data_IF_054456366779
#
_entry.id   IF_054456366779
#
_cell.length_a   1.000
_cell.length_b   1.000
_cell.length_c   1.000
_cell.angle_alpha   90.00
_cell.angle_beta   90.00
_cell.angle_gamma   90.00
#
_symmetry.space_group_name_H-M   'P 1'
#
loop_
_entity.id
_entity.type
_entity.pdbx_description
1 polymer ?
#
# COMPACT_ATOMS: atom_id res chain seq x y z
N UNK A 1 20.18 11.30 65.95
CA UNK A 1 20.03 10.30 65.08
C UNK A 1 18.41 10.21 64.59
N UNK A 2 17.85 11.40 64.16
CA UNK A 2 17.22 11.52 63.23
C UNK A 2 17.50 11.95 61.67
N UNK A 3 18.68 13.12 62.14
CA UNK A 3 18.93 13.25 61.02
C UNK A 3 20.11 12.09 59.86
N UNK A 4 20.61 11.40 60.60
CA UNK A 4 20.92 10.07 59.79
C UNK A 4 20.00 9.03 58.97
N UNK A 5 18.72 8.75 59.91
CA UNK A 5 17.81 8.05 59.28
C UNK A 5 17.08 8.98 57.52
N UNK A 6 17.00 9.68 57.96
CA UNK A 6 16.65 10.42 56.81
C UNK A 6 17.43 10.60 55.47
N UNK A 7 18.69 11.33 55.89
CA UNK A 7 19.84 10.96 54.52
C UNK A 7 19.82 10.08 53.73
N UNK A 8 19.77 8.49 54.78
CA UNK A 8 19.82 7.29 54.32
C UNK A 8 18.61 7.45 53.37
N UNK A 9 17.18 7.54 53.96
CA UNK A 9 16.17 7.66 52.92
C UNK A 9 16.34 8.05 51.51
N UNK A 10 16.58 9.60 51.67
CA UNK A 10 17.12 10.12 50.52
C UNK A 10 18.11 9.72 49.35
N UNK A 11 18.93 8.97 50.14
CA UNK A 11 20.08 8.23 48.99
C UNK A 11 19.77 7.13 48.91
N UNK A 12 19.01 6.41 49.18
CA UNK A 12 18.02 4.90 48.89
C UNK A 12 16.99 5.33 47.90
N UNK A 13 16.02 6.92 48.07
CA UNK A 13 15.78 7.12 46.76
C UNK A 13 16.07 7.42 45.77
N UNK A 14 17.40 8.45 45.98
CA UNK A 14 18.01 8.26 44.85
C UNK A 14 18.44 7.15 43.74
N UNK A 15 19.47 6.49 44.62
CA UNK A 15 19.56 5.44 43.76
C UNK A 15 18.46 4.57 43.21
N UNK A 16 17.31 4.40 43.65
CA UNK A 16 16.71 3.99 43.28
C UNK A 16 15.88 4.63 41.74
N UNK A 17 15.59 5.80 41.61
CA UNK A 17 15.50 6.82 40.79
C UNK A 17 16.58 6.83 39.77
N UNK A 18 17.75 6.64 39.83
CA UNK A 18 18.79 6.89 39.14
C UNK A 18 18.81 5.90 38.11
N UNK A 19 18.06 4.12 39.09
CA UNK A 19 18.67 2.88 38.57
C UNK A 19 17.27 2.52 37.60
N UNK A 20 15.90 3.05 37.57
CA UNK A 20 14.80 3.52 36.88
C UNK A 20 15.11 3.95 35.89
N UNK A 21 16.08 5.25 36.02
CA UNK A 21 16.27 6.48 35.02
C UNK A 21 16.99 5.15 33.96
N UNK A 22 18.44 4.67 34.37
CA UNK A 22 19.02 3.84 33.62
C UNK A 22 18.29 2.54 32.41
N UNK A 23 17.43 2.39 33.30
CA UNK A 23 16.83 0.96 32.96
C UNK A 23 15.57 1.76 31.49
N UNK A 24 14.96 2.68 31.74
CA UNK A 24 14.52 3.41 30.76
C UNK A 24 14.74 4.13 29.45
N UNK A 25 16.38 4.59 29.96
CA UNK A 25 17.21 4.66 28.73
C UNK A 25 17.78 3.15 28.45
N UNK A 26 17.89 2.41 28.98
CA UNK A 26 18.71 0.90 27.79
C UNK A 26 17.50 0.44 27.03
N UNK A 27 16.02 0.42 27.55
CA UNK A 27 15.11 0.06 27.15
C UNK A 27 14.84 0.98 25.84
N UNK A 28 15.02 2.44 26.23
CA UNK A 28 14.94 2.99 24.88
C UNK A 28 15.72 3.15 24.00
N UNK A 29 17.26 2.53 24.06
CA UNK A 29 18.39 2.41 23.57
C UNK A 29 18.17 1.04 22.51
N UNK A 30 17.45 -0.38 23.27
CA UNK A 30 17.12 -1.10 22.44
C UNK A 30 15.72 -1.33 21.70
N UNK A 31 15.15 -0.67 21.79
CA UNK A 31 13.93 0.14 20.51
C UNK A 31 14.48 1.02 19.31
N UNK A 32 15.53 1.54 19.86
CA UNK A 32 16.11 2.21 18.65
C UNK A 32 15.90 1.89 17.76
N UNK A 33 15.73 1.78 16.64
CA UNK A 33 15.79 1.12 14.99
C UNK A 33 17.22 1.34 15.23
N UNK A 34 18.09 2.53 15.06
CA UNK A 34 19.28 2.36 14.66
C UNK A 34 20.35 1.79 15.08
N UNK A 35 20.03 1.17 16.12
CA UNK A 35 20.99 -0.19 17.00
C UNK A 35 21.19 -1.19 15.74
N UNK A 36 19.86 -1.24 14.90
CA UNK A 36 19.75 -2.75 14.29
C UNK A 36 20.09 -2.14 12.83
N UNK A 37 20.36 -1.29 12.69
CA UNK A 37 20.82 -1.33 11.06
C UNK A 37 21.98 -2.00 10.91
N UNK A 38 21.75 -2.83 9.95
CA UNK A 38 23.39 -3.39 9.46
C UNK A 38 23.83 -2.41 8.00
N UNK A 39 25.08 -2.46 8.33
CA UNK A 39 25.70 -1.49 7.29
C UNK A 39 25.45 -2.22 6.04
N UNK A 40 25.22 -3.47 5.72
CA UNK A 40 25.12 -4.57 5.11
C UNK A 40 24.07 -3.93 3.95
N UNK A 41 24.27 -4.16 2.30
CA UNK A 41 22.85 -3.65 1.87
C UNK A 41 21.93 -4.25 2.02
N UNK A 42 20.37 -4.06 2.06
CA UNK A 42 19.53 -5.09 2.33
C UNK A 42 18.43 -4.63 0.91
N UNK A 43 18.02 -5.49 1.07
CA UNK A 43 16.46 -5.60 -0.42
C UNK A 43 15.91 -4.20 -0.14
N UNK A 44 15.67 -3.26 1.11
CA UNK A 44 14.99 -1.74 1.21
C UNK A 44 16.24 -1.22 0.26
N UNK A 45 17.55 -1.36 0.47
CA UNK A 45 18.05 -0.42 -0.21
C UNK A 45 18.03 -0.30 -1.89
N UNK A 46 17.35 -1.51 -2.55
CA UNK A 46 17.22 -2.22 -4.02
C UNK A 46 15.88 -1.58 -4.22
N UNK A 47 15.23 -1.64 -3.47
CA UNK A 47 13.76 -0.88 -3.58
C UNK A 47 13.32 0.52 -3.79
N UNK A 48 13.61 1.17 -4.65
CA UNK A 48 13.10 2.39 -5.02
C UNK A 48 11.39 3.27 -4.49
N UNK A 49 11.36 2.68 -3.03
CA UNK A 49 10.41 3.28 -2.23
C UNK A 49 10.58 3.90 -1.40
N UNK A 50 10.06 5.38 -0.98
CA UNK A 50 10.54 6.26 0.13
C UNK A 50 9.40 6.58 1.33
N UNK A 51 8.25 6.88 0.65
CA UNK A 51 7.09 7.43 1.49
C UNK A 51 6.05 7.27 1.21
N UNK A 52 4.79 6.91 1.90
CA UNK A 52 3.73 7.18 1.36
C UNK A 52 3.17 8.95 1.74
N UNK A 53 2.69 9.75 0.46
CA UNK A 53 2.89 11.03 0.28
C UNK A 53 1.40 11.67 0.24
N UNK A 54 -0.01 10.77 0.30
CA UNK A 54 -1.05 11.02 0.24
C UNK A 54 -1.84 9.89 0.40
N UNK A 55 -3.33 9.69 -0.07
CA UNK A 55 -3.80 8.90 -0.20
C UNK A 55 -4.08 7.86 -1.27
N UNK A 56 -3.22 7.01 -1.43
CA UNK A 56 -3.09 5.99 -2.39
C UNK A 56 -1.56 6.61 -3.30
N UNK A 57 -0.88 7.22 -2.91
CA UNK A 57 0.55 8.08 -3.68
C UNK A 57 1.63 7.53 -2.72
N UNK A 58 2.60 6.63 -3.52
CA UNK A 58 3.71 6.87 -3.09
C UNK A 58 5.07 7.47 -3.91
N UNK A 59 6.14 8.06 -3.23
CA UNK A 59 7.01 8.60 -3.35
C UNK A 59 8.35 7.69 -3.17
N UNK A 60 8.95 7.22 -4.89
CA UNK A 60 10.08 6.71 -5.04
C UNK A 60 11.83 7.23 -3.93
N UNK A 61 12.08 6.80 -4.00
CA UNK A 61 13.61 7.66 -3.81
C UNK A 61 14.41 8.37 -5.02
N UNK A 62 14.11 8.43 -5.90
CA UNK A 62 14.10 9.00 -7.23
C UNK A 62 12.71 10.05 -7.75
N UNK A 63 12.12 10.64 -6.58
CA UNK A 63 11.31 11.46 -6.18
C UNK A 63 10.01 11.16 -7.33
N UNK A 64 10.10 9.95 -7.75
CA UNK A 64 9.12 9.51 -8.70
C UNK A 64 7.62 8.93 -8.05
N UNK A 65 6.68 9.43 -8.73
CA UNK A 65 5.48 9.65 -7.44
C UNK A 65 4.11 8.10 -7.96
N UNK A 66 4.16 7.75 -7.38
CA UNK A 66 3.27 6.13 -8.09
C UNK A 66 1.63 5.90 -7.48
N UNK A 67 1.04 5.33 -8.00
CA UNK A 67 -0.14 4.93 -7.94
C UNK A 67 -0.95 4.27 -8.61
N UNK A 68 -1.71 3.67 -8.09
CA UNK A 68 -2.20 2.28 -9.01
C UNK A 68 -3.85 1.73 -9.21
N UNK A 69 -4.73 1.35 -10.02
CA UNK A 69 -5.56 0.67 -9.73
C UNK A 69 -5.92 -0.47 -9.78
N UNK A 70 -6.77 -0.96 -9.45
CA UNK A 70 -7.25 -2.73 -9.57
C UNK A 70 -8.15 -2.55 -10.72
N UNK A 71 -7.67 -3.50 -11.86
CA UNK A 71 -9.09 -2.72 -13.01
C UNK A 71 -9.42 -4.25 -13.28
N UNK A 72 -11.09 -4.47 -13.79
CA UNK A 72 -11.41 -5.24 -15.30
C UNK A 72 -11.90 -4.70 -16.21
N UNK A 73 -11.28 -5.59 -17.15
CA UNK A 73 -11.99 -5.42 -18.34
C UNK A 73 -12.88 -6.43 -18.68
N UNK A 74 -13.48 -5.60 -20.15
CA UNK A 74 -14.39 -6.01 -20.35
C UNK A 74 -13.86 -7.64 -21.13
N UNK A 75 -14.90 -8.79 -21.47
CA UNK A 75 -14.90 -10.09 -21.90
C UNK A 75 -14.69 -9.72 -23.13
N UNK A 76 -13.36 -9.91 -23.96
CA UNK A 76 -13.34 -10.32 -25.07
C UNK A 76 -12.85 -11.36 -26.09
N UNK A 77 -13.67 -12.54 -25.20
CA UNK A 77 -13.58 -13.71 -26.06
C UNK A 77 -14.34 -13.86 -27.37
N UNK A 78 -15.54 -13.15 -26.90
CA UNK A 78 -17.00 -12.77 -28.00
C UNK A 78 -17.11 -11.80 -28.83
N UNK A 79 -16.45 -10.88 -28.77
CA UNK A 79 -16.18 -9.88 -29.41
C UNK A 79 -15.84 -9.78 -30.74
N UNK A 80 -16.12 -8.84 -31.89
CA UNK A 80 -15.53 -8.90 -33.46
C UNK A 80 -14.02 -8.45 -33.18
N UNK A 81 -13.40 -8.66 -34.17
CA UNK A 81 -11.86 -7.83 -34.15
C UNK A 81 -12.25 -6.10 -34.40
N UNK A 82 -13.27 -5.69 -34.98
CA UNK A 82 -13.41 -4.49 -34.97
C UNK A 82 -13.72 -3.98 -33.61
N UNK A 83 -14.12 -4.23 -32.60
CA UNK A 83 -14.54 -4.17 -31.16
C UNK A 83 -13.21 -4.24 -30.76
N UNK A 84 -12.58 -5.15 -30.67
CA UNK A 84 -11.20 -5.15 -30.10
C UNK A 84 -10.51 -4.28 -30.50
N UNK A 85 -10.22 -3.82 -31.97
CA UNK A 85 -9.55 -2.79 -32.17
C UNK A 85 -9.92 -1.61 -32.07
N UNK A 86 -11.47 -0.90 -31.74
CA UNK A 86 -11.95 0.43 -31.14
C UNK A 86 -11.48 0.54 -29.77
N UNK A 87 -11.85 -0.90 -28.91
CA UNK A 87 -11.05 -0.75 -27.54
C UNK A 87 -9.73 -0.80 -27.51
N UNK A 88 -8.28 -1.28 -28.08
CA UNK A 88 -7.22 -0.63 -28.57
C UNK A 88 -6.90 0.85 -28.58
N UNK A 89 -8.14 1.32 -29.71
CA UNK A 89 -7.79 3.12 -30.00
C UNK A 89 -8.02 3.78 -28.27
N UNK A 90 -8.89 3.55 -28.21
CA UNK A 90 -9.91 4.03 -27.01
C UNK A 90 -8.99 4.28 -25.46
N UNK A 91 -7.91 2.98 -25.19
CA UNK A 91 -6.74 2.61 -24.62
C UNK A 91 -6.02 3.46 -24.98
N UNK A 92 -5.31 3.63 -26.13
CA UNK A 92 -4.27 4.24 -26.73
C UNK A 92 -4.31 5.80 -26.75
N UNK A 93 -5.89 6.36 -27.04
CA UNK A 93 -6.41 7.61 -27.13
C UNK A 93 -6.32 7.97 -25.42
N UNK A 94 -6.37 7.29 -24.23
CA UNK A 94 -6.10 7.92 -22.74
C UNK A 94 -5.17 7.69 -22.31
N UNK A 95 -4.29 6.73 -22.80
CA UNK A 95 -2.44 6.92 -22.62
C UNK A 95 -1.65 8.00 -22.73
N UNK A 96 -2.38 8.61 -25.08
CA UNK A 96 -1.27 9.25 -25.22
C UNK A 96 -0.98 10.69 -25.05
N UNK A 97 -2.39 10.77 -23.80
CA UNK A 97 -2.05 12.39 -23.47
C UNK A 97 -0.82 12.43 -22.17
N UNK A 98 -0.40 11.63 -21.80
CA UNK A 98 0.96 11.24 -20.69
C UNK A 98 1.91 11.93 -21.40
N UNK A 99 2.56 12.79 -21.05
CA UNK A 99 3.93 13.42 -21.69
C UNK A 99 5.39 12.50 -21.48
N UNK A 100 6.28 13.14 -21.41
CA UNK A 100 7.19 12.56 -20.85
C UNK A 100 7.35 12.59 -18.78
N UNK A 101 8.44 11.41 -18.74
CA UNK A 101 8.29 10.77 -17.27
C UNK A 101 7.56 10.22 -16.72
N UNK A 102 6.35 10.15 -17.67
CA UNK A 102 5.11 8.75 -16.99
C UNK A 102 5.73 7.44 -17.74
N UNK A 103 5.29 6.14 -16.60
CA UNK A 103 5.35 4.83 -17.02
C UNK A 103 4.17 4.54 -16.73
N UNK A 104 3.57 3.18 -17.50
CA UNK A 104 2.72 2.54 -16.55
C UNK A 104 3.11 0.72 -16.63
N UNK A 105 2.66 0.01 -15.84
CA UNK A 105 3.22 -0.83 -15.05
C UNK A 105 1.72 -1.56 -15.63
N UNK A 106 1.77 -3.15 -15.70
CA UNK A 106 0.63 -4.10 -15.77
C UNK A 106 0.84 -5.24 -15.13
N UNK A 107 0.41 -5.20 -13.71
CA UNK A 107 0.73 -6.50 -13.07
C UNK A 107 -0.47 -7.81 -13.21
N UNK A 108 -0.57 -8.75 -13.73
CA UNK A 108 -1.21 -9.59 -13.58
C UNK A 108 -1.24 -10.82 -12.61
N UNK A 109 -1.70 -10.68 -11.37
CA UNK A 109 -1.09 -11.20 -10.57
C UNK A 109 -2.47 -12.98 -10.16
N UNK A 110 -1.58 -13.74 -10.48
CA UNK A 110 -2.74 -14.91 -10.16
C UNK A 110 -3.17 -15.35 -8.82
N UNK A 111 -4.13 -15.72 -7.93
CA UNK A 111 -4.30 -16.27 -6.84
C UNK A 111 -4.70 -17.31 -7.18
N UNK A 112 -4.63 -18.40 -6.05
CA UNK A 112 -5.30 -19.55 -5.95
C UNK A 112 -6.64 -19.34 -4.94
N UNK A 113 -8.14 -19.42 -5.60
CA UNK A 113 -9.39 -19.35 -5.51
C UNK A 113 -9.03 -20.61 -4.00
N UNK A 114 -9.95 -19.73 -2.80
CA UNK A 114 -10.67 -20.65 -2.15
C UNK A 114 -11.79 -21.99 -2.70
N UNK A 115 -11.39 -22.88 -2.87
CA UNK A 115 -12.40 -23.90 -2.83
C UNK A 115 -13.64 -23.49 -2.38
N UNK A 116 -15.00 -23.68 -3.23
CA UNK A 116 -16.26 -23.68 -2.72
C UNK A 116 -16.79 -23.63 -1.30
N UNK A 117 -17.39 -22.55 -0.98
CA UNK A 117 -18.21 -22.11 0.42
C UNK A 117 -18.26 -23.75 1.36
N UNK A 118 -17.58 -23.25 2.71
CA UNK A 118 -18.12 -24.63 3.39
C UNK A 118 -19.43 -24.92 3.74
N UNK A 119 -19.40 -25.72 4.34
CA UNK A 119 -20.85 -26.86 4.17
C UNK A 119 -21.59 -25.96 5.42
N UNK A 120 -20.61 -25.10 6.51
CA UNK A 120 -21.94 -24.49 7.44
C UNK A 120 -22.03 -22.98 6.67
N UNK A 121 -21.84 -23.00 5.78
CA UNK A 121 -22.32 -21.67 4.83
C UNK A 121 -23.37 -21.86 4.18
N UNK A 122 -23.43 -22.80 3.42
CA UNK A 122 -24.58 -23.40 2.99
C UNK A 122 -25.87 -23.88 3.58
N UNK A 123 -27.03 -22.75 2.76
CA UNK A 123 -28.45 -22.86 3.87
C UNK A 123 -29.22 -22.94 2.40
N UNK A 124 -29.38 -23.85 2.41
CA UNK A 124 -30.59 -24.63 1.22
C UNK A 124 -32.03 -25.35 2.36
N UNK A 125 -32.41 -24.29 1.95
CA UNK A 125 -34.11 -24.89 2.36
C UNK A 125 -34.43 -26.20 1.78
N UNK A 126 -34.36 -26.13 0.38
CA UNK A 126 -34.98 -26.95 -0.29
C UNK A 126 -34.00 -28.39 -0.62
N UNK A 127 -34.27 -29.52 -0.49
CA UNK A 127 -33.42 -30.94 -0.76
C UNK A 127 -33.03 -30.65 -2.25
N UNK A 128 -33.63 -30.65 -3.33
CA UNK A 128 -33.55 -30.67 -4.43
C UNK A 128 -32.01 -29.71 -4.69
N UNK A 129 -31.76 -28.21 -4.36
CA UNK A 129 -31.35 -27.43 -4.51
C UNK A 129 -29.84 -27.41 -3.40
N UNK A 130 -30.36 -27.91 -2.30
CA UNK A 130 -28.96 -28.67 -1.50
C UNK A 130 -28.14 -29.75 -1.70
N UNK A 131 -28.58 -30.47 -2.74
CA UNK A 131 -28.15 -31.66 -3.74
C UNK A 131 -27.85 -31.20 -5.31
N UNK A 132 -27.88 -30.00 -5.59
CA UNK A 132 -27.24 -29.37 -6.75
C UNK A 132 -25.78 -28.81 -5.55
N UNK A 133 -26.15 -28.21 -5.05
CA UNK A 133 -25.11 -27.38 -4.21
C UNK A 133 -24.06 -28.15 -4.11
N UNK A 134 -24.05 -29.56 -3.43
CA UNK A 134 -23.24 -30.66 -2.75
C UNK A 134 -22.76 -31.57 -4.05
N UNK A 135 -23.15 -31.31 -5.03
CA UNK A 135 -22.68 -31.82 -6.55
C UNK A 135 -21.61 -30.99 -6.99
N UNK A 136 -22.38 -30.08 -7.44
CA UNK A 136 -21.12 -28.42 -7.36
C UNK A 136 -20.15 -28.44 -6.56
N UNK A 137 -20.54 -28.49 -5.15
CA UNK A 137 -18.87 -28.87 -4.40
C UNK A 137 -17.93 -29.55 -4.16
N UNK A 138 -18.53 -30.97 -5.14
CA UNK A 138 -17.48 -32.34 -5.17
C UNK A 138 -16.89 -32.02 -6.77
N UNK A 139 -17.39 -31.51 -7.37
CA UNK A 139 -17.24 -30.42 -8.43
C UNK A 139 -15.58 -29.63 -8.70
N UNK A 140 -15.71 -28.99 -7.78
CA UNK A 140 -14.97 -28.26 -7.47
C UNK A 140 -13.67 -28.56 -6.57
N UNK A 141 -13.93 -29.60 -5.47
CA UNK A 141 -12.87 -30.04 -4.68
C UNK A 141 -12.59 -30.97 -5.17
N UNK A 142 -12.95 -31.83 -6.58
CA UNK A 142 -11.82 -32.41 -7.79
C UNK A 142 -11.08 -31.95 -8.35
N UNK A 143 -11.69 -30.98 -9.13
CA UNK A 143 -11.33 -29.83 -10.41
C UNK A 143 -9.40 -29.41 -9.93
N UNK A 144 -9.03 -29.83 -8.77
CA UNK A 144 -7.81 -29.32 -8.82
C UNK A 144 -7.83 -27.44 -8.10
N UNK A 145 -6.74 -26.87 -7.88
CA UNK A 145 -6.86 -25.71 -7.80
C UNK A 145 -7.02 -24.77 -8.93
N UNK A 146 -7.79 -24.14 -8.79
CA UNK A 146 -8.64 -23.10 -9.44
C UNK A 146 -8.04 -21.60 -8.95
N UNK A 147 -7.65 -20.92 -10.34
CA UNK A 147 -7.49 -19.42 -10.03
C UNK A 147 -7.85 -18.47 -10.65
N UNK A 148 -8.19 -17.36 -9.92
CA UNK A 148 -8.21 -15.77 -10.24
C UNK A 148 -7.17 -15.16 -11.03
N UNK A 149 -7.34 -14.29 -11.42
CA UNK A 149 -6.30 -13.02 -11.95
C UNK A 149 -6.72 -12.15 -11.43
N UNK A 150 -6.38 -11.34 -11.03
CA UNK A 150 -6.23 -9.71 -10.12
C UNK A 150 -5.42 -8.93 -11.13
N UNK A 151 -6.06 -7.99 -11.81
CA UNK A 151 -5.13 -7.19 -12.73
C UNK A 151 -4.73 -6.05 -11.86
N UNK A 152 -3.40 -5.08 -11.76
CA UNK A 152 -3.67 -3.81 -11.40
C UNK A 152 -2.62 -3.05 -12.24
N UNK A 153 -3.18 -1.80 -12.55
CA UNK A 153 -2.52 -1.05 -13.43
C UNK A 153 -1.64 0.24 -12.42
N UNK A 154 -0.37 -0.15 -12.78
CA UNK A 154 0.62 1.22 -12.15
C UNK A 154 0.85 2.36 -12.98
N UNK A 155 0.83 3.87 -12.41
CA UNK A 155 1.33 4.42 -12.87
C UNK A 155 2.01 5.12 -12.14
N UNK A 156 3.34 5.80 -12.71
CA UNK A 156 4.65 6.22 -12.51
C UNK A 156 4.59 7.42 -13.16
N UNK A 157 5.27 8.36 -12.14
CA UNK A 157 5.91 10.09 -12.70
C UNK A 157 6.78 10.47 -12.07
N UNK A 158 8.06 10.16 -12.94
CA UNK A 158 9.22 11.24 -12.70
C UNK A 158 9.43 12.69 -12.97
N UNK A 159 8.99 13.67 -11.80
CA UNK A 159 8.94 14.89 -12.25
C UNK A 159 10.90 15.41 -13.24
N UNK A 160 10.66 16.58 -13.85
CA UNK A 160 11.79 17.16 -14.08
C UNK A 160 12.58 17.17 -13.50
N UNK A 161 14.19 17.36 -13.37
CA UNK A 161 14.93 17.24 -12.21
C UNK A 161 15.12 18.38 -11.56
N UNK A 162 14.69 19.54 -11.82
CA UNK A 162 14.57 20.62 -10.63
C UNK A 162 13.33 20.39 -9.94
N UNK A 163 12.31 20.04 -10.24
CA UNK A 163 11.68 19.35 -8.95
C UNK A 163 11.63 17.85 -8.16
N UNK A 164 12.34 17.01 -9.28
CA UNK A 164 13.34 15.85 -8.27
C UNK A 164 13.86 16.57 -7.15
N UNK A 165 14.73 17.54 -7.35
CA UNK A 165 15.41 18.05 -6.01
C UNK A 165 14.59 18.56 -4.95
N UNK A 166 13.80 19.19 -5.19
CA UNK A 166 12.43 19.63 -4.04
C UNK A 166 11.63 18.98 -3.47
N UNK A 167 11.19 17.42 -3.84
CA UNK A 167 10.67 16.35 -3.72
C UNK A 167 11.70 15.68 -2.87
N UNK A 168 13.03 15.53 -3.46
CA UNK A 168 13.86 15.08 -2.59
C UNK A 168 14.08 14.95 -0.83
N UNK A 169 13.81 16.71 -0.69
CA UNK A 169 14.34 17.29 0.22
C UNK A 169 13.24 17.33 1.51
N UNK A 170 11.69 16.71 1.08
CA UNK A 170 10.90 16.21 2.13
C UNK A 170 11.42 14.77 2.60
N UNK A 171 11.42 13.93 1.85
CA UNK A 171 11.98 12.82 1.98
C UNK A 171 12.65 12.67 2.83
N UNK A 172 14.19 13.46 3.16
CA UNK A 172 15.28 13.01 3.57
C UNK A 172 15.25 14.14 4.78
N UNK A 173 14.49 15.12 5.10
CA UNK A 173 14.60 16.46 5.98
C UNK A 173 13.82 16.26 7.38
N UNK A 174 14.26 15.70 8.35
CA UNK A 174 13.35 15.95 9.80
C UNK A 174 12.34 16.62 9.93
N UNK A 175 13.18 18.25 9.10
CA UNK A 175 12.66 19.15 9.77
C UNK A 175 11.87 19.38 8.38
N UNK A 176 10.58 19.81 8.47
CA UNK A 176 9.21 20.19 7.53
C UNK A 176 9.92 20.93 6.64
N UNK A 177 9.74 20.58 5.09
CA UNK A 177 10.79 21.97 4.04
C UNK A 177 9.72 23.20 4.68
N UNK A 178 10.51 24.24 4.95
CA UNK A 178 9.68 25.48 5.15
C UNK A 178 9.57 26.70 3.70
N UNK A 179 9.22 27.04 2.84
CA UNK A 179 9.03 27.76 2.11
C UNK A 179 8.74 27.34 0.82
N UNK A 180 9.84 28.36 -0.43
CA UNK A 180 9.54 27.66 -1.61
C UNK A 180 9.39 26.08 -2.32
N UNK A 181 10.33 24.89 -1.43
CA UNK A 181 10.64 24.07 -1.63
C UNK A 181 9.14 23.22 -1.28
N UNK A 182 8.19 23.22 -0.06
CA UNK A 182 7.45 22.48 0.10
C UNK A 182 6.12 23.30 -0.77
N UNK A 183 6.06 24.16 -1.03
CA UNK A 183 5.26 25.27 -1.83
C UNK A 183 5.30 24.08 -3.80
N UNK A 184 6.80 24.01 -4.08
CA UNK A 184 7.02 23.54 -5.24
C UNK A 184 6.39 21.54 -5.61
N UNK A 185 6.80 20.95 -4.40
CA UNK A 185 6.49 19.58 -4.20
C UNK A 185 5.18 19.68 -3.99
N UNK A 186 4.45 20.04 -3.03
CA UNK A 186 3.03 20.42 -3.09
C UNK A 186 2.28 20.60 -4.40
N UNK A 187 2.90 21.92 -5.44
CA UNK A 187 2.18 21.87 -7.00
C UNK A 187 2.56 20.55 -7.48
N UNK A 188 3.54 19.93 -7.35
CA UNK A 188 4.39 18.63 -8.26
C UNK A 188 3.16 17.48 -7.66
N UNK A 189 2.89 17.41 -6.68
CA UNK A 189 1.74 16.73 -6.02
C UNK A 189 0.29 16.75 -6.72
N UNK A 190 0.25 17.61 -7.00
CA UNK A 190 -1.16 18.47 -7.28
C UNK A 190 -1.23 17.98 -8.53
N UNK A 191 -0.66 18.53 -9.52
CA UNK A 191 -0.30 18.28 -10.96
C UNK A 191 -0.39 16.82 -10.84
N UNK A 192 0.38 15.86 -10.64
CA UNK A 192 -0.20 14.28 -10.53
C UNK A 192 -0.99 13.80 -10.04
N UNK A 193 -1.97 14.25 -9.09
CA UNK A 193 -3.48 14.04 -8.83
C UNK A 193 -4.26 14.32 -9.75
N UNK A 194 -4.05 15.37 -10.41
CA UNK A 194 -4.79 16.12 -11.32
C UNK A 194 -4.68 14.88 -12.29
N UNK A 195 -3.74 14.50 -13.23
CA UNK A 195 -3.16 14.18 -13.93
C UNK A 195 -3.76 12.90 -14.23
N UNK A 196 -3.96 12.00 -12.72
CA UNK A 196 -3.94 11.05 -12.52
C UNK A 196 -5.84 10.79 -12.90
N UNK A 197 -6.22 11.44 -12.20
CA UNK A 197 -7.87 11.68 -12.41
C UNK A 197 -8.30 11.67 -13.23
N UNK A 198 -7.65 12.88 -14.76
CA UNK A 198 -7.94 13.04 -16.04
C UNK A 198 -7.59 11.36 -16.53
N UNK A 199 -6.95 10.52 -16.25
CA UNK A 199 -6.47 9.44 -16.86
C UNK A 199 -7.35 8.43 -16.33
N UNK A 200 -7.86 8.20 -14.68
CA UNK A 200 -8.91 7.36 -14.43
C UNK A 200 -10.25 7.73 -14.96
N UNK A 201 -10.73 8.76 -15.69
CA UNK A 201 -11.99 9.40 -16.27
C UNK A 201 -11.60 8.55 -17.73
N UNK A 202 -10.76 9.06 -18.25
CA UNK A 202 -10.63 8.37 -19.68
C UNK A 202 -10.24 7.05 -19.57
N UNK A 203 -9.55 6.18 -19.22
CA UNK A 203 -9.69 4.85 -18.86
C UNK A 203 -11.31 4.17 -18.34
N UNK A 204 -12.17 4.99 -17.40
CA UNK A 204 -13.41 4.04 -16.93
C UNK A 204 -14.47 3.91 -18.37
N UNK A 205 -13.98 4.66 -19.56
CA UNK A 205 -15.10 3.96 -20.76
C UNK A 205 -14.59 2.53 -21.28
N UNK A 206 -13.50 2.30 -20.90
CA UNK A 206 -12.96 0.73 -21.07
C UNK A 206 -12.84 -0.72 -20.17
N UNK A 207 -12.33 0.10 -19.06
CA UNK A 207 -12.24 -0.37 -17.87
C UNK A 207 -12.88 -0.09 -16.25
N UNK A 208 -13.45 -1.31 -16.12
CA UNK A 208 -14.02 -1.01 -13.97
C UNK A 208 -12.64 -0.62 -13.33
N UNK A 209 -12.19 0.59 -13.01
CA UNK A 209 -11.37 0.83 -11.99
C UNK A 209 -11.48 1.08 -10.83
N UNK A 210 -10.84 0.54 -10.06
CA UNK A 210 -10.86 0.95 -8.32
C UNK A 210 -9.26 1.04 -7.94
N UNK A 211 -9.05 2.62 -7.69
CA UNK A 211 -8.06 2.95 -7.13
C UNK A 211 -7.56 2.33 -5.83
N UNK A 212 -6.09 2.04 -5.61
CA UNK A 212 -5.88 1.63 -4.72
C UNK A 212 -5.37 2.38 -3.27
N UNK A 213 -5.91 2.79 -2.27
CA UNK A 213 -5.85 3.62 -1.35
C UNK A 213 -6.00 3.30 0.01
N UNK A 214 -5.52 4.14 0.91
CA UNK A 214 -6.15 3.67 2.29
C UNK A 214 -7.55 3.71 3.13
N UNK A 215 -7.94 2.33 3.27
CA UNK A 215 -9.31 2.58 3.91
C UNK A 215 -8.88 2.08 5.34
N UNK A 216 -9.87 2.69 6.13
CA UNK A 216 -10.03 2.60 7.50
C UNK A 216 -11.38 1.58 7.97
N UNK A 217 -10.86 0.70 8.15
CA UNK A 217 -11.79 -0.59 9.08
C UNK A 217 -11.89 -0.67 10.79
N UNK A 218 -12.83 -0.95 11.28
CA UNK A 218 -13.01 -0.80 12.52
C UNK A 218 -12.62 -2.77 13.06
N UNK A 219 -11.59 -2.58 13.84
CA UNK A 219 -11.18 -4.02 14.28
C UNK A 219 -12.27 -4.79 15.32
N UNK A 220 -11.67 -5.31 15.96
CA UNK A 220 -12.65 -6.45 16.72
C UNK A 220 -12.87 -5.78 18.13
N UNK A 221 -11.80 -5.43 18.51
CA UNK A 221 -11.72 -3.95 19.65
C UNK A 221 -12.78 -2.88 19.40
N UNK A 222 -13.53 -2.65 18.49
CA UNK A 222 -13.71 -1.16 18.36
C UNK A 222 -12.59 -0.10 17.92
N UNK A 223 -11.39 -0.52 17.39
CA UNK A 223 -10.53 0.54 16.81
C UNK A 223 -10.37 0.67 15.60
N UNK A 224 -10.07 2.00 15.23
CA UNK A 224 -10.05 2.22 14.14
C UNK A 224 -8.43 2.16 13.45
N UNK A 225 -8.37 1.42 12.44
CA UNK A 225 -7.19 0.87 11.83
C UNK A 225 -6.89 1.13 10.48
N UNK A 226 -6.26 2.24 10.13
CA UNK A 226 -5.94 2.22 8.84
C UNK A 226 -5.15 1.26 7.91
N UNK A 227 -5.34 1.01 6.86
CA UNK A 227 -4.67 -0.32 5.91
C UNK A 227 -4.78 0.65 4.38
N UNK A 228 -3.54 0.57 3.93
CA UNK A 228 -2.96 1.09 2.77
C UNK A 228 -2.89 -0.80 1.95
N UNK A 229 -3.78 -0.10 0.88
CA UNK A 229 -3.71 -1.21 -0.34
C UNK A 229 -2.84 -1.07 -1.44
N UNK A 230 -2.39 0.22 -1.75
CA UNK A 230 -1.46 0.53 -2.46
C UNK A 230 0.06 -0.18 -2.05
N UNK A 231 0.58 -0.01 -0.58
CA UNK A 231 1.92 -0.43 -0.30
C UNK A 231 1.34 -1.90 0.45
N UNK A 232 0.30 -2.28 0.31
CA UNK A 232 0.00 -3.95 0.29
C UNK A 232 0.07 -4.37 -0.86
N UNK A 233 -0.04 -4.50 -2.27
CA UNK A 233 0.16 -4.47 -3.23
C UNK A 233 1.82 -4.24 -3.52
N UNK A 234 2.39 -3.03 -3.72
CA UNK A 234 3.87 -3.14 -3.57
C UNK A 234 4.42 -4.00 -2.68
N UNK A 235 4.37 -4.19 -1.74
CA UNK A 235 4.65 -5.54 -0.44
C UNK A 235 4.53 -6.74 -1.39
N UNK A 236 3.57 -7.40 -1.72
CA UNK A 236 2.77 -8.54 -2.80
C UNK A 236 4.21 -8.48 -3.52
N UNK A 237 4.06 -7.66 -4.27
CA UNK A 237 5.00 -7.87 -5.18
C UNK A 237 6.78 -7.58 -5.70
N UNK A 238 7.03 -7.36 -4.37
CA UNK A 238 8.04 -7.81 -3.39
C UNK A 238 8.47 -9.39 -3.47
N UNK A 239 7.40 -9.85 -2.33
CA UNK A 239 7.70 -11.07 -1.24
C UNK A 239 7.03 -11.99 -1.74
N UNK A 240 5.53 -11.52 -2.68
CA UNK A 240 4.78 -12.63 -2.98
C UNK A 240 3.58 -12.64 -1.89
N UNK A 241 4.00 -12.21 -0.76
CA UNK A 241 2.97 -12.41 0.39
C UNK A 241 1.43 -11.39 0.53
N UNK A 242 0.60 -11.69 0.25
CA UNK A 242 -0.54 -10.71 0.52
C UNK A 242 -0.93 -10.68 2.02
N UNK A 243 -0.33 -9.54 2.36
CA UNK A 243 -0.66 -8.94 3.89
C UNK A 243 -0.97 -7.47 3.87
N UNK A 244 -2.33 -7.25 4.52
CA UNK A 244 -2.40 -5.89 5.23
C UNK A 244 -1.60 -5.22 5.48
N UNK A 245 -1.36 -3.91 5.23
CA UNK A 245 -0.48 -3.04 5.14
C UNK A 245 -0.60 -2.05 6.47
N UNK A 246 -0.90 -1.93 7.63
CA UNK A 246 -1.70 -1.06 8.96
C UNK A 246 -0.62 -0.09 9.02
N UNK A 247 -1.03 1.07 8.70
CA UNK A 247 -0.44 2.54 8.96
C UNK A 247 -0.05 2.86 10.33
N UNK A 248 0.84 3.70 10.72
CA UNK A 248 0.67 4.19 11.99
C UNK A 248 0.04 5.18 12.38
N UNK A 249 -1.02 5.02 13.58
CA UNK A 249 -1.97 6.04 14.09
C UNK A 249 -1.40 7.29 14.35
N UNK A 250 0.23 7.87 14.62
CA UNK A 250 1.12 8.72 14.28
C UNK A 250 0.69 9.51 13.18
N UNK A 251 0.29 10.62 12.76
CA UNK A 251 0.26 11.73 11.93
C UNK A 251 1.82 11.97 11.62
N UNK A 252 2.47 11.37 10.55
CA UNK A 252 3.93 11.79 10.04
C UNK A 252 3.82 13.39 9.64
#
# INVERSE_FOLDING_TARGET
>A
MITGLSLMIAAAGLLLVGMLMARLRAVDQTLQLKRHRSNEPAVCDLLNYAAGVGNGIVIGKNSALIAAWEYVGDDHASVTDIERDMASVRFNQAVSRLGNGWMLHVDAVRRSVEVYSGRAQSHFPDPITAAIDQERRKYFEQGGALYESRFVLCVSYLPPAGAVKKLSEIIYDDDAPKGDAAAAARKTLELFEREIAGLENRLSASFKLRRLRARTEVEEDGTEAVYDELLQHLHYCVTGIDQPIRLPSVPM
#
